data_IF_562263571983
#
_entry.id   IF_562263571983
#
_cell.length_a   1.000
_cell.length_b   1.000
_cell.length_c   1.000
_cell.angle_alpha   90.00
_cell.angle_beta   90.00
_cell.angle_gamma   90.00
#
_symmetry.space_group_name_H-M   'P 1'
#
loop_
_entity.id
_entity.type
_entity.pdbx_description
1 polymer ?
#
# COMPACT_ATOMS: atom_id res chain seq x y z
N UNK A 1 -24.79 41.57 41.16
CA UNK A 1 -23.33 41.28 39.86
C UNK A 1 -23.09 40.16 39.18
N UNK A 2 -23.97 40.11 37.69
CA UNK A 2 -23.70 38.75 37.20
C UNK A 2 -22.69 38.76 36.65
N UNK A 3 -21.95 37.86 36.86
CA UNK A 3 -20.90 37.98 35.72
C UNK A 3 -21.31 37.28 34.65
N UNK A 4 -20.92 38.17 33.21
CA UNK A 4 -20.88 37.61 32.11
C UNK A 4 -20.24 36.06 32.35
N UNK A 5 -20.78 34.95 32.28
CA UNK A 5 -20.08 33.86 31.65
C UNK A 5 -20.50 33.60 30.69
N UNK A 6 -19.87 33.96 29.62
CA UNK A 6 -19.78 33.78 28.02
C UNK A 6 -18.88 32.53 28.16
N UNK A 7 -18.86 31.70 27.12
CA UNK A 7 -18.42 30.53 26.95
C UNK A 7 -16.07 31.05 27.13
N UNK A 8 -15.64 30.48 27.85
CA UNK A 8 -14.46 30.84 27.87
C UNK A 8 -13.77 30.50 26.13
N UNK A 9 -14.22 29.61 25.68
CA UNK A 9 -13.80 28.65 24.54
C UNK A 9 -14.46 28.26 23.21
N UNK A 10 -14.56 28.15 22.47
CA UNK A 10 -15.47 27.84 21.49
C UNK A 10 -15.75 26.50 21.26
N UNK A 11 -15.07 25.73 21.65
CA UNK A 11 -15.47 24.24 22.00
C UNK A 11 -16.77 23.30 22.28
N UNK A 12 -17.21 22.36 21.68
CA UNK A 12 -17.79 21.63 22.55
C UNK A 12 -17.64 20.22 23.47
N UNK A 13 -17.86 20.35 24.67
CA UNK A 13 -18.88 21.08 25.39
C UNK A 13 -18.45 22.44 26.20
N UNK A 14 -19.62 22.71 26.00
CA UNK A 14 -19.25 24.75 26.56
C UNK A 14 -19.31 24.62 28.04
N UNK A 15 -19.35 24.00 28.73
CA UNK A 15 -18.73 23.99 30.30
C UNK A 15 -17.49 23.41 30.41
N UNK A 16 -16.74 22.58 29.91
CA UNK A 16 -15.33 22.51 29.90
C UNK A 16 -14.42 23.62 30.11
N UNK A 17 -13.55 23.40 31.07
CA UNK A 17 -12.34 24.37 31.74
C UNK A 17 -11.29 23.98 31.05
N UNK A 18 -10.76 24.84 29.85
CA UNK A 18 -9.50 25.11 29.06
C UNK A 18 -8.94 26.18 29.83
N UNK A 19 -8.05 25.89 30.93
CA UNK A 19 -7.11 26.58 31.83
C UNK A 19 -6.10 26.78 30.51
N UNK A 20 -5.90 28.40 30.08
CA UNK A 20 -5.20 28.98 29.19
C UNK A 20 -5.41 28.88 27.41
N UNK A 21 -6.77 28.57 27.95
CA UNK A 21 -7.01 28.39 26.13
C UNK A 21 -7.06 30.30 25.79
N UNK A 22 -5.73 29.86 24.71
CA UNK A 22 -5.95 31.57 23.57
C UNK A 22 -6.44 31.62 22.04
N UNK A 23 -7.05 32.10 21.59
CA UNK A 23 -7.65 32.60 20.62
C UNK A 23 -6.87 32.06 19.29
N UNK A 24 -6.98 31.60 18.27
CA UNK A 24 -6.15 32.05 17.14
C UNK A 24 -6.34 33.70 17.08
N UNK A 25 -4.88 34.12 16.70
CA UNK A 25 -4.34 35.37 16.41
C UNK A 25 -4.66 35.47 14.74
N UNK A 26 -4.30 34.31 14.59
CA UNK A 26 -4.98 34.42 12.57
C UNK A 26 -6.46 33.86 12.54
N UNK A 27 -6.85 34.71 11.31
CA UNK A 27 -8.58 34.05 10.84
C UNK A 27 -8.24 32.75 9.74
N UNK A 28 -9.28 32.24 10.70
CA UNK A 28 -8.81 31.02 10.10
C UNK A 28 -8.54 30.30 8.21
N UNK A 29 -9.16 31.44 7.74
CA UNK A 29 -8.80 31.49 6.07
C UNK A 29 -7.67 31.70 5.77
N UNK A 30 -6.57 32.29 6.40
CA UNK A 30 -5.26 32.23 6.62
C UNK A 30 -4.45 31.32 6.55
N UNK A 31 -4.71 30.61 6.90
CA UNK A 31 -4.30 29.14 7.79
C UNK A 31 -4.57 28.30 6.50
N UNK A 32 -5.55 28.49 6.24
CA UNK A 32 -6.73 27.27 4.95
C UNK A 32 -5.56 27.87 4.22
N UNK A 33 -5.63 29.37 3.66
CA UNK A 33 -4.75 29.60 2.12
C UNK A 33 -3.19 29.13 2.27
N UNK A 34 -2.96 28.59 3.29
CA UNK A 34 -1.53 28.14 3.65
C UNK A 34 -1.41 26.62 3.54
N UNK A 35 -2.27 26.21 4.44
CA UNK A 35 -2.10 24.69 4.06
C UNK A 35 -2.89 24.47 2.69
N UNK A 36 -3.45 24.78 1.92
CA UNK A 36 -3.79 24.33 0.24
C UNK A 36 -3.07 24.90 -0.47
N UNK A 37 -2.12 26.04 0.09
CA UNK A 37 -1.04 26.09 -0.73
C UNK A 37 0.00 25.62 -0.61
N UNK A 38 0.92 25.30 0.66
CA UNK A 38 1.83 23.86 0.93
C UNK A 38 1.35 22.48 0.19
N UNK A 39 0.34 22.13 0.40
CA UNK A 39 -0.27 21.17 -0.50
C UNK A 39 -0.39 21.17 -1.74
N UNK A 40 -0.61 22.17 -2.29
CA UNK A 40 -0.85 22.19 -3.56
C UNK A 40 0.59 22.11 -4.65
N UNK A 41 2.14 22.85 -3.67
CA UNK A 41 2.93 22.63 -3.97
C UNK A 41 3.55 21.33 -3.96
N UNK A 42 3.23 20.87 -3.06
CA UNK A 42 3.55 19.38 -2.94
C UNK A 42 3.26 17.93 -3.87
N UNK A 43 1.42 18.61 -4.30
CA UNK A 43 1.56 17.82 -5.75
C UNK A 43 1.65 18.30 -6.40
N UNK A 44 1.96 19.45 -6.63
CA UNK A 44 2.43 19.71 -8.12
C UNK A 44 3.64 19.23 -8.51
N UNK A 45 5.16 19.19 -7.31
CA UNK A 45 6.21 18.42 -7.03
C UNK A 45 6.39 16.92 -7.37
N UNK A 46 5.46 16.56 -6.63
CA UNK A 46 5.28 14.92 -6.74
C UNK A 46 4.83 14.74 -8.33
N UNK A 47 3.99 15.18 -8.85
CA UNK A 47 3.45 15.22 -10.24
C UNK A 47 4.48 15.07 -11.21
N UNK A 48 5.32 16.15 -11.28
CA UNK A 48 6.36 16.59 -12.15
C UNK A 48 7.66 15.57 -11.46
N UNK A 49 7.87 15.25 -10.69
CA UNK A 49 8.76 13.66 -10.33
C UNK A 49 8.54 12.17 -11.06
N UNK A 50 7.11 12.24 -10.63
CA UNK A 50 6.36 10.82 -11.35
C UNK A 50 6.15 11.20 -12.66
N UNK A 51 6.14 12.62 -13.54
CA UNK A 51 6.56 12.53 -14.32
C UNK A 51 8.04 12.51 -15.69
N UNK A 52 9.33 12.62 -14.43
CA UNK A 52 10.39 12.40 -15.09
C UNK A 52 11.28 11.06 -14.73
N UNK A 53 11.35 10.65 -13.51
CA UNK A 53 11.07 10.00 -12.79
C UNK A 53 10.99 8.30 -13.06
N UNK A 54 10.08 8.06 -13.82
CA UNK A 54 9.94 6.66 -14.46
C UNK A 54 10.15 5.76 -15.54
N UNK A 55 10.92 5.13 -15.21
CA UNK A 55 11.33 3.71 -16.56
C UNK A 55 10.46 3.60 -17.02
N UNK A 56 9.45 3.18 -17.07
CA UNK A 56 7.92 2.82 -17.27
C UNK A 56 7.00 3.95 -16.91
N UNK A 57 6.16 4.39 -18.43
CA UNK A 57 5.54 6.09 -17.98
C UNK A 57 4.55 5.24 -17.07
N UNK A 58 4.29 5.64 -15.53
CA UNK A 58 3.30 5.64 -14.73
C UNK A 58 1.70 6.25 -15.30
N UNK A 59 0.83 5.20 -15.11
CA UNK A 59 -0.75 5.45 -15.16
C UNK A 59 -0.96 7.00 -14.92
N UNK A 60 -1.84 7.84 -15.16
CA UNK A 60 -2.71 9.00 -14.36
C UNK A 60 -2.83 8.40 -12.99
N UNK A 61 -3.69 7.18 -12.71
CA UNK A 61 -4.07 7.10 -11.59
C UNK A 61 -3.35 6.99 -10.32
N UNK A 62 -1.74 6.30 -11.01
CA UNK A 62 -0.47 6.00 -10.13
C UNK A 62 -0.39 7.16 -9.71
N UNK A 63 0.02 7.93 -10.61
CA UNK A 63 0.74 9.15 -10.53
C UNK A 63 -0.20 9.88 -9.31
N UNK A 64 -1.60 10.00 -9.51
CA UNK A 64 -2.70 10.75 -8.09
C UNK A 64 -2.28 10.03 -7.07
N UNK A 65 -2.50 8.57 -7.20
CA UNK A 65 -2.23 8.30 -5.35
C UNK A 65 -0.68 8.50 -5.03
N UNK A 66 0.32 8.52 -6.10
CA UNK A 66 1.48 9.29 -5.31
C UNK A 66 1.14 10.87 -4.88
N UNK A 67 0.64 11.47 -5.46
CA UNK A 67 0.42 12.66 -4.99
C UNK A 67 -0.71 12.70 -3.57
N UNK A 68 -1.44 11.92 -3.24
CA UNK A 68 -2.20 11.60 -2.27
C UNK A 68 -1.36 11.10 -1.28
N UNK A 69 -0.36 9.90 -1.77
CA UNK A 69 0.89 9.57 -0.25
C UNK A 69 1.24 10.38 0.28
N UNK A 70 1.97 11.58 -0.57
CA UNK A 70 2.81 13.12 -0.23
C UNK A 70 1.72 13.72 0.61
N UNK A 71 0.65 13.99 0.48
CA UNK A 71 -0.14 14.73 1.15
C UNK A 71 -0.46 14.11 2.77
N UNK A 72 -0.68 12.94 2.63
CA UNK A 72 -0.52 12.13 3.63
C UNK A 72 0.76 12.22 4.30
N UNK A 73 1.94 11.55 3.73
CA UNK A 73 2.98 11.94 4.32
C UNK A 73 2.99 13.71 4.84
N UNK A 74 2.78 14.41 4.47
CA UNK A 74 2.81 16.15 5.56
C UNK A 74 2.38 15.95 6.34
N UNK A 75 0.89 15.46 6.21
CA UNK A 75 -0.26 15.71 7.23
C UNK A 75 0.30 14.99 8.72
N UNK A 76 0.37 13.70 8.78
CA UNK A 76 1.03 12.68 9.34
C UNK A 76 2.25 13.39 9.82
N UNK A 77 3.91 13.69 9.48
CA UNK A 77 4.67 13.71 9.61
C UNK A 77 4.85 15.44 10.58
N UNK A 78 4.14 16.42 9.73
CA UNK A 78 4.32 17.46 10.06
C UNK A 78 2.90 18.28 10.80
N UNK A 79 2.03 17.97 10.52
CA UNK A 79 0.46 18.16 11.42
C UNK A 79 0.26 17.65 12.69
N UNK A 80 0.10 16.26 12.39
CA UNK A 80 -0.04 15.56 13.42
C UNK A 80 1.10 14.96 13.80
N UNK A 81 2.68 15.30 13.96
CA UNK A 81 3.49 15.14 14.29
C UNK A 81 3.25 16.43 15.11
N UNK A 82 3.26 17.38 14.61
CA UNK A 82 3.64 18.70 15.58
C UNK A 82 2.38 18.82 17.00
N UNK A 83 1.39 18.42 16.57
CA UNK A 83 0.01 17.94 17.51
C UNK A 83 0.62 16.66 18.86
N UNK A 84 1.19 15.44 18.10
CA UNK A 84 1.71 14.80 19.21
C UNK A 84 3.05 15.16 19.79
N UNK A 85 4.22 16.05 19.41
CA UNK A 85 4.61 16.50 20.25
C UNK A 85 4.52 17.85 21.32
N UNK A 86 3.52 19.19 20.86
CA UNK A 86 2.86 20.16 21.51
C UNK A 86 1.50 20.21 22.17
N UNK A 87 0.61 19.25 22.28
CA UNK A 87 -0.72 19.51 22.10
C UNK A 87 -0.72 19.77 24.13
N UNK A 88 0.46 19.37 24.64
CA UNK A 88 0.15 20.56 26.27
C UNK A 88 0.07 21.85 25.91
N UNK A 89 0.74 22.16 24.77
CA UNK A 89 0.91 23.75 24.89
C UNK A 89 0.40 24.28 23.88
N UNK A 90 -0.92 23.32 23.36
CA UNK A 90 -1.41 23.60 21.72
C UNK A 90 -2.45 25.08 22.10
N UNK A 91 -3.03 25.14 23.39
CA UNK A 91 -3.95 26.06 23.77
C UNK A 91 -3.78 27.48 23.76
N UNK A 92 -2.35 27.74 24.30
CA UNK A 92 -1.19 28.84 24.62
C UNK A 92 -0.65 29.37 23.05
N UNK A 93 -0.24 28.18 22.90
CA UNK A 93 0.63 28.91 21.53
C UNK A 93 0.27 29.07 20.12
N UNK A 94 0.56 30.26 19.31
CA UNK A 94 0.28 31.18 18.78
C UNK A 94 0.89 30.54 17.15
N UNK A 95 2.11 29.55 17.02
CA UNK A 95 2.71 28.70 16.04
C UNK A 95 1.33 28.27 14.90
N UNK A 96 1.51 28.43 13.67
CA UNK A 96 0.87 28.33 12.52
C UNK A 96 0.29 27.06 12.33
N UNK A 97 1.11 25.74 12.97
CA UNK A 97 0.75 24.56 13.13
C UNK A 97 -0.17 24.42 14.43
N UNK A 98 0.02 25.04 15.22
CA UNK A 98 -1.15 25.02 16.30
C UNK A 98 -2.29 25.56 16.14
N UNK A 99 -2.12 26.75 16.21
CA UNK A 99 -3.26 27.58 15.28
C UNK A 99 -4.41 26.46 14.41
N UNK A 100 -3.44 26.24 13.04
CA UNK A 100 -4.00 24.90 12.78
C UNK A 100 -4.82 23.76 13.36
N UNK A 101 -3.92 23.43 14.30
CA UNK A 101 -4.54 21.73 14.83
C UNK A 101 -5.49 22.14 16.17
N UNK A 102 -5.65 23.43 16.86
CA UNK A 102 -6.85 24.05 17.09
C UNK A 102 -7.82 24.09 16.11
N UNK A 103 -7.78 24.05 14.97
CA UNK A 103 -9.04 24.09 14.34
C UNK A 103 -9.42 23.00 13.57
N UNK A 104 -7.92 22.11 13.86
CA UNK A 104 -8.66 20.35 14.08
C UNK A 104 -8.85 19.61 14.94
N UNK A 105 -8.65 20.17 15.84
CA UNK A 105 -8.71 19.58 17.54
C UNK A 105 -9.98 19.37 17.71
N UNK A 106 -10.68 18.27 17.50
CA UNK A 106 -11.81 17.44 17.62
C UNK A 106 -12.39 16.06 16.87
N UNK A 107 -11.75 15.82 16.33
CA UNK A 107 -12.20 15.46 14.75
C UNK A 107 -11.72 13.94 14.27
N UNK A 108 -11.06 13.17 15.36
CA UNK A 108 -10.61 12.03 15.38
C UNK A 108 -11.39 10.94 15.28
N UNK A 109 -11.40 9.73 14.86
CA UNK A 109 -11.61 8.68 14.63
C UNK A 109 -13.39 8.26 15.05
N UNK A 110 -14.28 8.21 13.73
CA UNK A 110 -16.05 7.41 13.64
C UNK A 110 -15.87 6.53 14.95
N UNK A 111 -15.24 5.29 15.26
CA UNK A 111 -15.37 4.44 15.66
C UNK A 111 -15.29 5.03 17.72
N UNK A 112 -14.48 5.64 17.93
CA UNK A 112 -14.16 6.53 19.42
C UNK A 112 -15.26 7.19 19.54
N UNK A 113 -15.57 8.08 18.57
CA UNK A 113 -16.56 9.14 18.88
C UNK A 113 -17.66 8.53 19.16
N UNK A 114 -18.25 7.42 18.16
CA UNK A 114 -19.49 7.31 18.35
C UNK A 114 -19.67 5.88 19.58
N UNK A 115 -18.75 5.42 20.13
CA UNK A 115 -18.57 4.83 21.37
C UNK A 115 -18.78 6.16 22.27
N UNK A 116 -17.81 6.87 22.20
CA UNK A 116 -18.43 8.28 23.24
C UNK A 116 -19.52 8.85 23.26
N UNK A 117 -20.38 8.32 22.51
CA UNK A 117 -21.28 9.22 22.22
C UNK A 117 -21.73 10.71 21.41
N UNK A 118 -20.76 11.32 21.07
CA UNK A 118 -20.53 12.42 20.23
C UNK A 118 -20.36 13.70 21.18
N UNK A 119 -19.53 13.09 22.32
CA UNK A 119 -19.86 13.96 23.24
C UNK A 119 -18.46 15.37 23.08
N UNK A 120 -17.78 15.55 21.89
CA UNK A 120 -16.73 16.00 21.97
C UNK A 120 -17.27 17.18 20.39
N UNK A 121 -18.08 16.88 20.30
CA UNK A 121 -18.75 18.17 18.86
C UNK A 121 -20.17 18.20 19.24
N UNK A 122 -20.75 18.96 18.53
CA UNK A 122 -22.00 19.43 18.05
C UNK A 122 -22.46 18.57 17.29
N UNK A 123 -23.25 18.01 17.63
CA UNK A 123 -23.62 16.81 17.00
C UNK A 123 -24.98 17.18 16.29
N UNK A 124 -24.73 16.99 14.86
CA UNK A 124 -25.93 17.07 13.63
C UNK A 124 -25.67 18.86 13.15
N UNK A 125 -24.58 19.57 14.07
CA UNK A 125 -23.92 20.75 12.95
C UNK A 125 -23.45 20.76 11.21
N UNK A 126 -23.90 21.52 10.45
CA UNK A 126 -24.03 21.05 8.96
C UNK A 126 -22.19 21.20 8.59
N UNK A 127 -21.43 22.66 9.79
CA UNK A 127 -20.18 22.37 9.13
C UNK A 127 -19.30 21.49 10.00
N UNK A 128 -19.21 21.50 11.37
CA UNK A 128 -18.20 21.34 12.08
C UNK A 128 -18.57 19.23 12.23
N UNK A 129 -19.88 19.22 12.56
CA UNK A 129 -20.13 17.93 12.26
C UNK A 129 -20.20 17.03 10.61
N UNK A 130 -21.21 17.79 10.41
CA UNK A 130 -21.17 16.88 8.68
C UNK A 130 -20.06 17.56 7.69
N UNK A 131 -19.33 18.37 7.52
CA UNK A 131 -18.32 18.55 6.91
C UNK A 131 -17.18 18.41 7.21
N UNK A 132 -16.57 18.96 8.88
CA UNK A 132 -15.92 18.17 9.15
C UNK A 132 -15.21 16.68 9.52
N UNK A 133 -16.09 16.55 10.42
CA UNK A 133 -16.40 15.49 10.74
C UNK A 133 -16.63 14.17 9.70
N UNK A 134 -17.34 14.47 9.50
CA UNK A 134 -18.28 12.77 8.80
C UNK A 134 -17.30 12.78 7.30
N UNK A 135 -17.36 14.38 5.98
CA UNK A 135 -16.64 14.04 5.00
C UNK A 135 -15.42 14.28 5.27
N UNK A 136 -14.85 15.12 5.65
CA UNK A 136 -13.13 15.04 5.84
C UNK A 136 -12.71 13.77 5.87
N UNK A 137 -13.00 12.91 7.25
CA UNK A 137 -12.54 11.22 7.70
C UNK A 137 -13.06 10.95 6.53
N UNK A 138 -13.73 10.64 6.01
CA UNK A 138 -14.94 9.78 4.99
C UNK A 138 -13.81 9.53 3.96
N UNK A 139 -13.07 10.82 3.62
CA UNK A 139 -12.02 10.80 2.06
C UNK A 139 -10.75 9.88 2.85
N UNK A 140 -10.47 9.67 4.04
CA UNK A 140 -9.11 9.31 5.12
C UNK A 140 -9.99 7.92 5.11
N UNK A 141 -11.34 7.56 5.05
CA UNK A 141 -11.59 6.05 4.64
C UNK A 141 -11.28 5.36 3.06
N UNK A 142 -12.12 5.93 2.39
CA UNK A 142 -12.40 5.76 1.09
C UNK A 142 -11.07 5.70 0.11
N UNK A 143 -10.62 6.61 0.31
CA UNK A 143 -9.40 6.62 -0.39
C UNK A 143 -8.45 5.46 -0.37
N UNK A 144 -7.73 5.11 0.48
CA UNK A 144 -7.08 3.91 1.29
C UNK A 144 -7.40 2.82 0.61
N UNK A 145 -8.79 3.03 1.17
CA UNK A 145 -10.01 1.38 1.06
C UNK A 145 -9.52 0.79 -0.71
N UNK A 146 -9.79 2.06 -1.56
CA UNK A 146 -9.68 1.91 -2.66
C UNK A 146 -8.60 1.39 -3.21
N UNK A 147 -7.03 1.77 -2.65
CA UNK A 147 -5.88 1.72 -2.75
C UNK A 147 -5.35 0.22 -2.20
N UNK A 148 -6.46 -0.15 -1.27
CA UNK A 148 -5.89 -1.31 -1.17
C UNK A 148 -6.47 -2.59 -1.62
N UNK A 149 -7.76 -2.28 -2.26
CA UNK A 149 -8.45 -2.70 -3.21
C UNK A 149 -7.51 -3.14 -4.53
N UNK A 150 -6.94 -2.26 -4.87
CA UNK A 150 -5.83 -1.77 -6.31
C UNK A 150 -4.60 -2.74 -6.19
N UNK A 151 -3.95 -2.62 -4.97
CA UNK A 151 -2.83 -3.08 -4.08
C UNK A 151 -3.11 -5.12 -4.04
N UNK A 152 -4.33 -5.25 -3.42
CA UNK A 152 -4.92 -6.55 -3.30
C UNK A 152 -5.14 -7.33 -4.65
N UNK A 153 -5.25 -6.60 -5.79
CA UNK A 153 -5.49 -6.95 -7.56
C UNK A 153 -4.27 -7.03 -7.94
N UNK A 154 -3.46 -6.49 -7.57
CA UNK A 154 -2.36 -6.77 -8.35
C UNK A 154 -0.89 -7.72 -7.76
N UNK A 155 -1.31 -7.55 -6.32
CA UNK A 155 -0.55 -9.19 -5.84
C UNK A 155 -0.92 -10.20 -5.97
N UNK A 156 -2.48 -10.14 -6.17
CA UNK A 156 -3.19 -11.53 -6.52
C UNK A 156 -2.48 -12.27 -8.04
N UNK A 157 -2.84 -10.89 -9.08
CA UNK A 157 -2.68 -11.19 -10.43
C UNK A 157 -0.93 -11.55 -10.65
N UNK A 158 -0.38 -11.05 -9.44
CA UNK A 158 1.27 -11.40 -9.29
C UNK A 158 1.52 -13.02 -9.07
N UNK A 159 0.78 -13.27 -8.36
CA UNK A 159 1.33 -14.44 -7.58
C UNK A 159 0.50 -15.80 -8.80
N UNK A 160 -1.00 -15.45 -8.97
CA UNK A 160 -1.46 -16.22 -10.22
C UNK A 160 -0.29 -16.69 -11.26
N UNK A 161 0.27 -16.06 -11.53
CA UNK A 161 1.28 -15.72 -12.52
C UNK A 161 2.79 -16.70 -12.38
N UNK A 162 2.77 -16.35 -11.39
CA UNK A 162 4.50 -17.09 -10.59
C UNK A 162 3.84 -18.65 -10.37
N UNK A 163 2.72 -18.97 -9.93
CA UNK A 163 1.74 -20.11 -9.84
C UNK A 163 1.74 -20.70 -11.32
N UNK A 164 1.31 -19.79 -11.98
CA UNK A 164 1.28 -20.77 -13.70
C UNK A 164 2.62 -21.06 -14.37
N UNK A 165 3.31 -20.15 -14.34
CA UNK A 165 5.17 -20.49 -14.91
C UNK A 165 5.62 -21.46 -13.80
N UNK A 166 5.51 -21.72 -12.76
CA UNK A 166 5.90 -23.18 -11.93
C UNK A 166 5.53 -23.94 -12.82
N UNK A 167 3.93 -23.94 -12.41
CA UNK A 167 2.87 -25.45 -13.48
C UNK A 167 3.69 -25.64 -14.60
N UNK A 168 4.11 -24.58 -14.97
CA UNK A 168 4.39 -24.54 -16.76
C UNK A 168 6.09 -25.40 -16.67
N UNK A 169 7.10 -25.20 -15.60
CA UNK A 169 7.65 -25.56 -15.15
C UNK A 169 8.06 -27.07 -14.82
N UNK A 170 7.32 -27.54 -14.30
CA UNK A 170 6.68 -28.81 -14.20
C UNK A 170 6.15 -29.76 -15.60
N UNK A 171 5.47 -29.22 -16.18
CA UNK A 171 5.24 -29.51 -17.11
C UNK A 171 5.72 -29.53 -18.56
N UNK A 172 6.88 -28.95 -18.24
CA UNK A 172 7.68 -28.50 -19.27
C UNK A 172 9.01 -29.68 -19.57
N UNK A 173 8.96 -30.69 -20.59
CA UNK A 173 9.78 -32.08 -20.39
C UNK A 173 10.87 -31.69 -20.42
N UNK A 174 11.66 -31.76 -20.03
CA UNK A 174 13.23 -31.92 -19.88
C UNK A 174 13.91 -32.65 -21.09
N UNK A 175 13.69 -32.16 -22.27
CA UNK A 175 14.86 -33.11 -23.24
C UNK A 175 15.99 -33.05 -23.08
N UNK A 176 16.46 -33.91 -22.75
CA UNK A 176 18.58 -34.05 -22.63
C UNK A 176 18.79 -34.77 -23.47
N UNK A 177 19.47 -34.54 -24.63
CA UNK A 177 19.94 -35.99 -25.16
C UNK A 177 21.45 -36.27 -24.70
N UNK A 178 22.03 -37.59 -24.34
CA UNK A 178 22.98 -38.09 -24.13
C UNK A 178 23.25 -39.09 -25.15
N UNK A 179 24.34 -38.90 -25.46
CA UNK A 179 25.35 -40.29 -26.08
C UNK A 179 25.92 -41.10 -24.93
N UNK A 180 25.41 -42.48 -25.19
CA UNK A 180 25.80 -43.95 -24.40
C UNK A 180 26.45 -44.63 -25.08
N UNK A 181 27.67 -45.00 -24.53
CA UNK A 181 28.48 -45.90 -24.96
C UNK A 181 28.15 -47.09 -25.48
N UNK A 182 27.89 -47.67 -26.48
CA UNK A 182 27.71 -49.16 -26.40
C UNK A 182 28.20 -50.50 -25.49
N UNK A 183 28.99 -50.23 -24.86
CA UNK A 183 29.51 -51.28 -23.70
C UNK A 183 28.30 -50.83 -22.61
N UNK A 184 27.24 -49.76 -21.87
CA UNK A 184 26.48 -50.32 -21.13
C UNK A 184 26.08 -51.37 -21.27
N UNK A 185 26.14 -52.04 -20.63
CA UNK A 185 25.28 -53.46 -20.76
C UNK A 185 24.22 -53.56 -19.80
N UNK A 186 23.95 -52.43 -18.82
CA UNK A 186 23.23 -53.06 -17.66
C UNK A 186 22.31 -51.75 -17.32
N UNK A 187 20.73 -52.08 -17.12
CA UNK A 187 19.66 -50.75 -16.55
C UNK A 187 19.81 -50.03 -15.44
N UNK A 188 20.40 -50.86 -14.66
CA UNK A 188 20.60 -49.94 -13.39
C UNK A 188 22.13 -49.05 -13.33
N UNK A 189 23.18 -49.37 -14.82
CA UNK A 189 24.04 -47.78 -14.97
C UNK A 189 23.28 -46.81 -15.13
N UNK A 190 22.79 -47.52 -16.69
CA UNK A 190 22.01 -46.03 -17.24
C UNK A 190 20.73 -45.38 -16.07
N UNK A 191 20.15 -46.41 -15.65
CA UNK A 191 19.58 -45.28 -14.37
C UNK A 191 19.92 -44.37 -13.48
N UNK A 192 21.16 -44.57 -12.79
CA UNK A 192 21.86 -44.12 -12.49
C UNK A 192 22.86 -42.60 -13.16
N UNK A 193 22.92 -43.08 -13.92
CA UNK A 193 23.51 -41.82 -15.15
C UNK A 193 21.87 -41.01 -15.29
N UNK A 194 21.34 -40.91 -15.48
CA UNK A 194 19.96 -40.42 -15.99
C UNK A 194 19.12 -40.07 -14.44
N UNK A 195 19.80 -40.51 -13.19
CA UNK A 195 18.97 -40.21 -12.03
C UNK A 195 20.08 -38.85 -11.62
N UNK A 196 21.20 -39.15 -11.77
CA UNK A 196 22.68 -38.24 -11.53
C UNK A 196 22.53 -36.98 -12.51
N UNK A 197 21.57 -37.15 -13.88
CA UNK A 197 21.96 -36.08 -15.12
C UNK A 197 20.69 -35.41 -15.07
N UNK A 198 19.86 -35.66 -14.28
CA UNK A 198 18.33 -34.84 -14.08
C UNK A 198 18.34 -34.58 -12.55
N UNK A 199 19.14 -34.86 -11.85
CA UNK A 199 18.96 -35.26 -10.43
C UNK A 199 17.74 -35.19 -9.61
N UNK A 200 17.23 -36.33 -9.86
CA UNK A 200 15.99 -37.02 -9.64
C UNK A 200 16.44 -37.96 -8.21
N UNK A 201 17.07 -37.16 -7.52
CA UNK A 201 17.20 -37.84 -6.07
C UNK A 201 15.99 -37.85 -5.09
N UNK A 202 15.49 -39.26 -4.96
CA UNK A 202 14.61 -39.47 -3.82
C UNK A 202 12.42 -39.73 -4.50
N UNK A 203 12.58 -39.84 -5.78
CA UNK A 203 11.68 -39.42 -6.54
C UNK A 203 11.52 -40.97 -7.37
N UNK A 204 10.13 -41.48 -7.21
CA UNK A 204 9.81 -42.79 -7.99
C UNK A 204 9.76 -42.44 -9.56
N UNK A 205 10.39 -42.89 -10.84
CA UNK A 205 9.73 -42.52 -12.45
C UNK A 205 10.01 -44.15 -13.09
N UNK A 206 9.28 -44.29 -14.02
CA UNK A 206 9.01 -44.97 -14.75
C UNK A 206 9.75 -45.07 -16.02
N UNK A 207 10.30 -45.56 -16.78
CA UNK A 207 10.94 -45.67 -18.33
C UNK A 207 9.77 -46.10 -19.14
N UNK A 208 9.69 -45.23 -20.06
CA UNK A 208 9.31 -45.13 -21.08
C UNK A 208 10.23 -45.56 -22.46
N UNK A 209 10.16 -46.33 -23.21
CA UNK A 209 10.93 -46.25 -24.75
C UNK A 209 10.10 -46.00 -25.86
N UNK A 210 9.51 -45.10 -26.63
CA UNK A 210 9.31 -45.21 -27.84
C UNK A 210 10.28 -45.15 -29.10
N UNK A 211 9.99 -45.38 -29.93
CA UNK A 211 10.78 -45.40 -31.01
C UNK A 211 10.18 -44.70 -32.06
N UNK A 212 10.93 -43.84 -32.10
CA UNK A 212 10.75 -42.35 -33.38
C UNK A 212 11.27 -42.97 -34.53
N UNK A 213 10.51 -42.85 -35.75
CA UNK A 213 11.61 -43.34 -36.83
C UNK A 213 11.73 -41.90 -37.39
N UNK A 214 12.88 -41.37 -37.23
CA UNK A 214 12.53 -40.29 -37.92
C UNK A 214 13.86 -40.41 -38.94
N UNK A 215 13.16 -40.20 -39.99
CA UNK A 215 14.03 -40.19 -41.45
C UNK A 215 14.92 -38.92 -41.88
N UNK A 216 16.13 -39.44 -41.15
CA UNK A 216 17.62 -38.74 -41.39
C UNK A 216 18.80 -39.36 -40.81
N UNK A 217 19.35 -39.88 -41.50
CA UNK A 217 20.98 -40.07 -41.65
C UNK A 217 21.25 -41.23 -40.71
N UNK A 218 22.45 -41.50 -40.81
CA UNK A 218 23.42 -43.11 -40.23
C UNK A 218 23.97 -42.95 -39.61
N UNK A 219 23.55 -42.44 -38.43
CA UNK A 219 24.07 -42.80 -36.70
C UNK A 219 22.97 -43.31 -35.94
N UNK A 220 23.13 -44.19 -35.34
CA UNK A 220 22.30 -45.03 -34.22
C UNK A 220 22.32 -44.38 -33.32
N UNK A 221 21.41 -42.85 -32.90
CA UNK A 221 21.57 -42.69 -31.22
C UNK A 221 20.15 -42.54 -30.83
N UNK A 222 20.18 -43.80 -29.97
CA UNK A 222 18.83 -43.80 -28.93
C UNK A 222 18.73 -42.57 -28.40
N UNK A 223 17.81 -41.70 -28.67
CA UNK A 223 17.21 -40.90 -27.60
C UNK A 223 15.92 -41.13 -26.78
N UNK A 224 16.65 -41.13 -25.62
CA UNK A 224 15.51 -41.31 -24.31
C UNK A 224 14.53 -40.19 -23.68
N UNK A 225 13.44 -40.14 -24.18
CA UNK A 225 12.33 -39.36 -23.87
C UNK A 225 12.17 -39.62 -22.76
N UNK A 226 11.83 -38.78 -21.12
CA UNK A 226 11.89 -39.14 -19.79
C UNK A 226 10.68 -38.14 -19.84
N UNK A 227 9.23 -39.07 -20.15
CA UNK A 227 7.88 -37.91 -19.46
C UNK A 227 7.88 -38.25 -17.93
N UNK A 228 7.91 -37.14 -17.38
CA UNK A 228 7.50 -37.34 -16.36
C UNK A 228 5.56 -37.24 -15.92
#
# INVERSE_FOLDING_TARGET
MTTNMGPLHPYWPRHLRLDNFVPNDLPTWYILVGLFSVSGVLIVTTWLLSSRASVAPLGKCRRLALCWFAVCAFIHLVIEGWFSFYHGILLEDQAVLSQLCQMYGDVLYFLTEYHDGFQHGELGHPLYFWFYFVFLNGIWLVVPAILIFDAIKHLTHAQTNLDSKKCESFLSPEFRSFAVDPQITSLDVLQHILIRAFDLNGFEFGFGFGIFETVVDYSSQASLELAM
#
